data_IF_234482879746
#
_entry.id   IF_234482879746
#
_cell.length_a   1.000
_cell.length_b   1.000
_cell.length_c   1.000
_cell.angle_alpha   90.00
_cell.angle_beta   90.00
_cell.angle_gamma   90.00
#
_symmetry.space_group_name_H-M   'P 1'
#
loop_
_entity.id
_entity.type
_entity.pdbx_description
1 polymer ?
#
# COMPACT_ATOMS: atom_id res chain seq x y z
N UNK A 1 -14.16 -24.71 -20.63
CA UNK A 1 -14.63 -25.19 -19.29
C UNK A 1 -13.82 -23.75 -18.83
N UNK A 2 -14.86 -22.89 -17.56
CA UNK A 2 -14.50 -21.63 -17.06
C UNK A 2 -13.33 -22.23 -15.71
N UNK A 3 -12.36 -22.30 -15.31
CA UNK A 3 -11.59 -22.64 -14.29
C UNK A 3 -12.19 -21.50 -13.58
N UNK A 4 -13.07 -21.41 -12.46
CA UNK A 4 -13.65 -20.98 -11.19
C UNK A 4 -12.18 -20.85 -10.29
N UNK A 5 -11.68 -19.31 -10.33
CA UNK A 5 -10.79 -19.47 -9.23
C UNK A 5 -11.77 -19.70 -7.71
N UNK A 6 -11.32 -20.67 -7.25
CA UNK A 6 -11.72 -20.51 -5.43
C UNK A 6 -11.20 -19.74 -4.95
N UNK A 7 -11.44 -18.60 -4.41
CA UNK A 7 -10.94 -18.02 -3.14
C UNK A 7 -11.26 -18.85 -2.17
N UNK A 8 -9.14 -18.93 -1.72
CA UNK A 8 -9.56 -20.25 -0.63
C UNK A 8 -9.81 -19.45 0.62
N UNK A 9 -10.66 -20.56 1.54
CA UNK A 9 -11.03 -20.06 2.49
C UNK A 9 -10.37 -18.69 3.80
N UNK A 10 -10.99 -18.26 4.52
CA UNK A 10 -9.89 -17.12 5.13
C UNK A 10 -8.95 -17.73 6.56
N UNK A 11 -8.95 -18.92 6.80
CA UNK A 11 -8.40 -19.51 8.07
C UNK A 11 -7.21 -20.26 7.51
N UNK A 12 -6.68 -20.06 6.24
CA UNK A 12 -5.56 -20.76 5.26
C UNK A 12 -4.51 -19.57 5.60
N UNK A 13 -4.92 -17.93 5.81
CA UNK A 13 -4.11 -17.53 5.61
C UNK A 13 -3.22 -16.65 6.83
N UNK A 14 -2.79 -17.45 7.42
CA UNK A 14 -1.67 -17.09 8.81
C UNK A 14 -0.54 -17.41 8.05
N UNK A 15 0.54 -16.35 7.70
CA UNK A 15 1.72 -16.08 8.01
C UNK A 15 2.07 -14.77 8.82
N UNK A 16 3.30 -15.50 9.75
CA UNK A 16 4.52 -13.86 10.27
C UNK A 16 4.16 -12.95 10.79
N UNK A 17 3.77 -13.14 11.99
CA UNK A 17 4.02 -12.68 12.73
C UNK A 17 5.84 -12.02 12.97
N UNK A 18 6.13 -11.27 12.04
CA UNK A 18 7.28 -11.08 12.54
C UNK A 18 7.35 -9.59 13.36
N UNK A 19 7.52 -9.75 14.42
CA UNK A 19 7.37 -8.59 15.90
C UNK A 19 7.45 -7.09 14.75
N UNK A 20 6.71 -6.50 15.56
CA UNK A 20 6.52 -4.78 15.82
C UNK A 20 7.90 -4.42 16.48
N UNK A 21 8.64 -4.54 16.79
CA UNK A 21 9.76 -3.98 17.40
C UNK A 21 11.40 -3.98 16.15
N UNK A 22 11.11 -5.18 15.40
CA UNK A 22 12.88 -5.55 14.94
C UNK A 22 12.69 -4.80 13.69
N UNK A 23 13.95 -3.86 14.00
CA UNK A 23 13.97 -3.36 11.78
C UNK A 23 14.41 -4.52 11.13
N UNK A 24 13.83 -5.27 10.59
CA UNK A 24 13.55 -5.89 9.16
C UNK A 24 13.81 -5.10 8.38
N UNK A 25 15.27 -5.01 7.54
CA UNK A 25 15.31 -4.19 6.82
C UNK A 25 15.11 -4.15 4.96
N UNK A 26 14.31 -3.59 4.57
CA UNK A 26 14.02 -4.01 3.31
C UNK A 26 13.51 -2.56 2.52
N UNK A 27 11.91 -2.28 3.37
CA UNK A 27 11.53 -1.28 3.14
C UNK A 27 10.96 -0.40 4.05
N UNK A 28 10.78 0.95 3.75
CA UNK A 28 10.16 1.51 4.73
C UNK A 28 9.28 2.84 4.04
N UNK A 29 8.37 3.29 4.77
CA UNK A 29 7.14 4.56 4.68
C UNK A 29 6.98 4.97 6.00
N UNK A 30 6.88 5.99 5.59
CA UNK A 30 6.47 7.14 6.99
C UNK A 30 6.24 9.05 6.85
N UNK A 31 5.74 9.14 7.92
CA UNK A 31 5.83 10.77 7.89
C UNK A 31 6.57 11.30 8.40
N UNK A 32 7.13 12.72 8.55
CA UNK A 32 8.47 13.66 8.82
C UNK A 32 8.34 13.90 9.98
N UNK A 33 6.46 14.09 10.59
CA UNK A 33 6.54 14.65 12.02
C UNK A 33 6.69 13.28 13.09
N UNK A 34 7.19 12.10 12.06
CA UNK A 34 7.42 10.85 13.25
C UNK A 34 5.97 9.66 13.01
N UNK A 35 6.35 9.00 14.40
CA UNK A 35 5.15 7.77 14.16
C UNK A 35 3.77 8.76 14.87
N UNK A 36 2.92 8.30 13.87
CA UNK A 36 1.47 8.29 14.53
C UNK A 36 1.15 9.67 14.19
N UNK A 37 1.24 10.61 13.43
CA UNK A 37 1.00 11.89 13.43
C UNK A 37 -0.34 12.21 12.97
N UNK A 38 -0.73 13.55 13.78
CA UNK A 38 -1.58 13.79 13.94
C UNK A 38 -1.96 15.08 12.80
N UNK A 39 -3.11 14.94 12.09
CA UNK A 39 -3.64 15.74 10.72
C UNK A 39 -4.76 16.47 10.94
N UNK A 40 -4.93 17.23 9.75
CA UNK A 40 -6.50 17.69 9.72
C UNK A 40 -7.04 17.91 8.62
N UNK A 41 -8.20 17.47 8.09
CA UNK A 41 -8.75 17.56 6.71
C UNK A 41 -8.24 18.77 6.30
N UNK A 42 -7.84 18.52 4.40
CA UNK A 42 -7.74 19.47 3.89
C UNK A 42 -6.06 19.86 4.15
N UNK A 43 -5.23 19.28 4.96
CA UNK A 43 -3.79 19.19 5.05
C UNK A 43 -2.99 18.58 3.87
N UNK A 44 -2.41 19.44 3.44
CA UNK A 44 -1.29 18.67 2.29
C UNK A 44 -0.01 17.56 3.31
N UNK A 45 0.14 16.60 2.87
CA UNK A 45 1.08 15.91 3.83
C UNK A 45 2.06 15.14 2.99
N UNK A 46 3.46 15.25 3.30
CA UNK A 46 4.61 14.45 2.88
C UNK A 46 4.41 13.06 3.29
N UNK A 47 4.38 12.49 2.61
CA UNK A 47 4.51 10.62 2.64
C UNK A 47 5.99 10.23 1.84
N UNK A 48 6.93 9.90 3.13
CA UNK A 48 7.97 9.69 2.69
C UNK A 48 8.38 7.93 2.63
N UNK A 49 9.06 7.39 1.47
CA UNK A 49 9.38 6.01 1.39
C UNK A 49 10.43 5.62 0.80
N UNK A 50 11.02 4.38 1.03
CA UNK A 50 12.51 3.88 0.73
C UNK A 50 12.80 2.14 0.76
N UNK A 51 13.17 1.70 0.18
CA UNK A 51 13.86 0.58 -0.39
C UNK A 51 15.39 0.02 -0.06
N UNK A 52 15.80 -0.81 0.81
CA UNK A 52 17.15 -1.14 1.20
C UNK A 52 17.77 -1.20 -0.46
N UNK A 53 17.04 -1.98 -1.36
CA UNK A 53 17.97 -2.65 -2.72
C UNK A 53 17.04 -1.83 -3.70
N UNK A 54 16.85 -2.19 -4.68
CA UNK A 54 16.17 -1.82 -5.60
C UNK A 54 14.97 -2.37 -6.18
N UNK A 55 13.56 -2.47 -6.09
CA UNK A 55 12.58 -2.71 -5.91
C UNK A 55 11.44 -2.05 -6.69
N UNK A 56 10.27 -3.16 -7.08
CA UNK A 56 9.27 -2.72 -7.43
C UNK A 56 8.17 -2.55 -6.20
N UNK A 57 7.64 -1.34 -6.28
CA UNK A 57 6.82 -1.09 -5.49
C UNK A 57 5.38 -0.63 -5.65
N UNK A 58 4.34 -1.07 -4.31
CA UNK A 58 3.11 -0.60 -4.24
C UNK A 58 3.35 0.27 -2.98
N UNK A 59 2.50 1.28 -3.02
CA UNK A 59 2.08 2.08 -2.04
C UNK A 59 0.59 2.20 -2.04
N UNK A 60 0.18 1.74 -1.35
CA UNK A 60 -1.86 1.79 -0.67
C UNK A 60 -1.75 2.75 0.55
N UNK A 61 -3.03 3.24 0.60
CA UNK A 61 -3.40 4.21 2.00
C UNK A 61 -4.91 3.18 2.40
N UNK A 62 -4.97 3.06 3.38
CA UNK A 62 -6.24 2.26 4.20
C UNK A 62 -6.36 3.54 5.23
N UNK A 63 -7.76 4.61 4.24
CA UNK A 63 -8.50 5.50 5.05
C UNK A 63 -9.14 5.07 6.29
N UNK A 64 -9.64 6.25 7.23
CA UNK A 64 -10.17 6.59 8.21
C UNK A 64 -11.55 5.37 8.48
N UNK A 65 -12.22 5.66 6.94
CA UNK A 65 -13.65 4.86 6.86
C UNK A 65 -13.03 3.15 6.52
N UNK A 66 -11.95 2.66 6.59
CA UNK A 66 -11.06 1.42 5.95
C UNK A 66 -11.40 0.99 4.19
N UNK A 67 -11.30 1.91 3.89
CA UNK A 67 -11.16 1.85 2.11
C UNK A 67 -9.79 1.87 2.07
N UNK A 68 -9.20 0.89 1.33
CA UNK A 68 -7.88 1.09 0.33
C UNK A 68 -8.00 1.28 -0.50
N UNK A 69 -6.72 2.45 -1.09
CA UNK A 69 -6.67 3.03 -2.05
C UNK A 69 -5.65 2.97 -2.50
N UNK A 70 -5.00 2.27 -3.94
CA UNK A 70 -3.72 2.51 -4.28
C UNK A 70 -3.11 3.95 -5.05
N UNK A 71 -1.72 4.39 -4.14
CA UNK A 71 -1.61 5.89 -5.00
C UNK A 71 -0.29 5.68 -6.02
N UNK A 72 1.01 4.66 -6.03
CA UNK A 72 2.20 4.31 -6.50
C UNK A 72 1.79 2.47 -6.86
N UNK A 73 1.97 2.03 -8.40
CA UNK A 73 2.68 3.55 -9.17
C UNK A 73 0.98 4.06 -9.36
N UNK A 74 0.98 5.65 -9.73
CA UNK A 74 -0.32 6.39 -10.37
C UNK A 74 -0.61 5.81 -11.11
N UNK A 75 -0.49 4.92 -12.60
CA UNK A 75 -0.97 4.41 -13.31
C UNK A 75 0.12 3.22 -14.30
N UNK A 76 -0.93 2.59 -15.04
CA UNK A 76 -0.20 1.60 -15.42
C UNK A 76 1.24 1.69 -16.48
N UNK A 77 1.28 2.87 -16.42
CA UNK A 77 2.83 3.33 -17.79
C UNK A 77 3.59 3.88 -16.73
N UNK A 78 3.43 4.31 -15.38
CA UNK A 78 4.32 4.75 -14.70
C UNK A 78 5.18 3.66 -14.42
N UNK A 79 6.53 4.14 -14.21
CA UNK A 79 7.59 3.10 -13.94
C UNK A 79 7.81 2.77 -12.11
N UNK A 80 7.40 1.53 -11.94
CA UNK A 80 6.27 0.71 -11.18
C UNK A 80 8.21 0.52 -10.57
N UNK A 81 9.26 0.44 -10.56
CA UNK A 81 10.38 0.31 -9.79
C UNK A 81 11.12 1.59 -9.41
N UNK A 82 12.03 1.38 -8.59
CA UNK A 82 13.05 2.23 -7.52
C UNK A 82 14.44 2.34 -7.50
N UNK A 83 15.26 2.95 -7.23
CA UNK A 83 16.82 2.74 -6.98
C UNK A 83 16.38 2.44 -5.65
N UNK A 84 17.68 1.59 -4.83
CA UNK A 84 17.65 1.08 -3.35
C UNK A 84 18.30 2.26 -2.98
N UNK A 85 18.07 2.21 -1.11
CA UNK A 85 19.04 3.32 -0.82
C UNK A 85 18.90 4.62 -0.65
N UNK A 86 17.42 5.28 -1.43
CA UNK A 86 17.27 6.83 -1.58
C UNK A 86 15.79 6.91 -0.99
N UNK A 87 15.89 7.80 -0.27
CA UNK A 87 14.59 8.57 0.38
C UNK A 87 13.97 8.90 -1.04
N UNK A 88 12.71 8.58 -0.98
CA UNK A 88 11.79 9.34 -2.43
C UNK A 88 10.11 10.03 -1.48
N UNK A 89 9.94 10.63 -1.77
CA UNK A 89 8.34 11.29 -1.83
C UNK A 89 7.29 10.49 -2.83
N UNK A 90 6.62 10.29 -1.57
CA UNK A 90 5.12 10.09 -2.68
C UNK A 90 4.49 11.18 -3.15
N UNK A 91 4.61 10.66 -4.46
CA UNK A 91 3.89 12.44 -5.21
C UNK A 91 2.43 11.54 -6.11
N UNK A 92 1.30 12.34 -5.41
CA UNK A 92 0.39 11.82 -5.98
C UNK A 92 0.28 12.04 -7.74
N UNK A 93 -0.62 11.63 -8.73
CA UNK A 93 -1.24 12.05 -10.02
C UNK A 93 -1.09 13.97 -9.94
N UNK A 94 -0.28 13.75 -10.93
CA UNK A 94 0.04 15.26 -11.26
C UNK A 94 1.24 16.05 -10.13
N UNK A 95 1.95 15.22 -9.82
CA UNK A 95 3.45 15.64 -8.53
C UNK A 95 3.09 16.30 -7.51
N UNK A 96 1.89 16.14 -6.95
CA UNK A 96 1.20 16.76 -5.38
C UNK A 96 1.87 16.02 -4.46
N UNK A 97 2.10 16.25 -3.21
CA UNK A 97 1.88 15.58 -2.12
C UNK A 97 0.18 15.21 -1.85
N UNK A 98 0.43 13.99 -0.84
CA UNK A 98 -1.64 13.88 -0.54
C UNK A 98 -1.90 14.55 -0.07
N UNK A 99 -3.22 14.85 0.47
CA UNK A 99 -3.81 15.99 1.13
C UNK A 99 -4.63 15.18 2.08
N UNK A 100 -4.71 15.22 3.11
CA UNK A 100 -5.59 14.60 4.12
C UNK A 100 -7.53 14.75 3.62
N UNK A 101 -7.88 13.78 3.23
CA UNK A 101 -9.69 13.98 2.75
C UNK A 101 -10.28 12.92 3.46
N UNK A 102 -9.73 12.11 4.94
CA UNK A 102 -10.37 11.61 5.71
C UNK A 102 -10.97 12.42 6.41
N UNK A 103 -12.29 11.70 6.97
CA UNK A 103 -12.66 11.67 8.26
C UNK A 103 -11.40 11.53 9.68
N UNK A 104 -12.40 11.99 10.61
CA UNK A 104 -11.51 11.94 11.79
C UNK A 104 -11.49 10.31 12.06
N UNK A 105 -10.32 10.25 12.69
CA UNK A 105 -10.00 9.01 12.56
C UNK A 105 -8.63 8.13 12.50
N UNK A 106 -8.58 7.03 12.28
CA UNK A 106 -7.13 6.21 11.84
C UNK A 106 -6.78 5.52 10.84
N UNK A 107 -5.51 6.24 10.11
CA UNK A 107 -5.78 5.45 9.35
C UNK A 107 -4.26 5.39 8.51
N UNK A 108 -3.69 4.56 7.80
CA UNK A 108 -2.39 3.81 7.47
C UNK A 108 -1.97 3.85 6.06
N UNK A 109 -0.34 4.38 5.55
CA UNK A 109 0.27 4.15 4.90
C UNK A 109 0.56 2.92 5.02
N UNK A 110 0.71 1.89 3.66
CA UNK A 110 1.61 0.78 3.48
C UNK A 110 2.51 0.66 1.97
N UNK A 111 3.57 0.38 2.33
CA UNK A 111 4.41 0.28 1.25
C UNK A 111 4.13 -1.77 1.22
N UNK A 112 5.04 -1.69 -0.01
CA UNK A 112 5.22 -3.36 -0.66
C UNK A 112 5.92 -2.95 -1.79
N UNK A 113 7.24 -3.62 -1.36
CA UNK A 113 8.65 -4.23 -2.05
C UNK A 113 8.75 -5.47 -2.52
N UNK A 114 9.18 -5.84 -3.97
CA UNK A 114 9.67 -7.32 -4.71
C UNK A 114 10.64 -7.13 -5.38
N UNK A 115 11.55 -7.88 -5.49
CA UNK A 115 12.67 -8.21 -6.83
C UNK A 115 11.70 -8.98 -8.15
N UNK A 116 10.94 -8.52 -8.01
CA UNK A 116 10.24 -8.56 -9.38
C UNK A 116 8.82 -7.80 -9.81
N UNK A 117 8.45 -7.56 -10.92
CA UNK A 117 7.21 -6.91 -11.92
C UNK A 117 6.15 -7.37 -10.62
N UNK A 118 5.43 -6.63 -10.49
CA UNK A 118 3.89 -6.25 -9.40
C UNK A 118 3.30 -6.63 -10.85
N UNK A 119 2.17 -7.75 -10.26
CA UNK A 119 1.24 -7.90 -11.69
C UNK A 119 -0.14 -6.96 -11.26
N UNK A 120 -0.76 -5.83 -12.59
CA UNK A 120 -1.42 -5.38 -12.20
C UNK A 120 -2.61 -5.52 -12.95
N UNK A 121 -2.60 -6.87 -13.92
CA UNK A 121 -3.63 -7.20 -14.69
C UNK A 121 -5.06 -7.19 -14.43
N UNK A 122 -5.06 -7.33 -12.71
CA UNK A 122 -6.34 -8.10 -12.01
C UNK A 122 -7.04 -6.59 -11.29
N UNK A 123 -5.95 -5.28 -11.47
CA UNK A 123 -6.61 -4.26 -11.41
C UNK A 123 -7.71 -3.27 -12.18
N UNK A 124 -8.71 -2.93 -12.22
CA UNK A 124 -8.63 -1.91 -13.08
C UNK A 124 -8.29 -0.66 -13.34
N UNK A 125 -8.20 0.12 -14.07
CA UNK A 125 -7.77 1.69 -14.28
C UNK A 125 -8.70 2.74 -15.31
N UNK A 126 -9.12 3.82 -14.23
CA UNK A 126 -9.20 4.74 -14.68
C UNK A 126 -8.27 5.95 -15.22
N UNK A 127 -8.59 7.02 -15.77
CA UNK A 127 -7.85 7.72 -15.52
C UNK A 127 -8.16 9.20 -14.42
N UNK A 128 -9.56 9.25 -14.36
CA UNK A 128 -10.09 10.07 -13.39
C UNK A 128 -10.03 9.54 -11.96
N UNK A 129 -10.29 8.54 -12.13
CA UNK A 129 -9.87 7.65 -10.81
C UNK A 129 -8.79 6.82 -10.28
N UNK A 130 -7.91 6.86 -10.79
CA UNK A 130 -6.84 5.51 -10.38
C UNK A 130 -6.97 4.48 -10.81
N UNK A 131 -6.23 3.43 -9.98
CA UNK A 131 -6.85 2.13 -9.65
C UNK A 131 -8.25 1.67 -8.86
N UNK A 132 -8.72 0.81 -9.92
CA UNK A 132 -10.36 0.34 -9.58
C UNK A 132 -9.79 -1.05 -8.40
N UNK A 133 -9.93 -0.97 -7.18
CA UNK A 133 -9.71 -2.20 -6.57
C UNK A 133 -10.74 -2.95 -5.97
N UNK A 134 -12.38 -2.26 -6.56
CA UNK A 134 -13.68 -2.78 -5.66
C UNK A 134 -14.02 -4.18 -6.21
N UNK A 135 -13.38 -4.38 -7.63
CA UNK A 135 -13.54 -6.14 -8.37
C UNK A 135 -12.17 -6.91 -7.37
N UNK A 136 -10.89 -6.49 -6.73
CA UNK A 136 -10.47 -7.54 -6.38
C UNK A 136 -10.32 -7.58 -4.52
N UNK A 137 -10.28 -6.64 -4.11
CA UNK A 137 -10.31 -6.09 -2.90
C UNK A 137 -11.59 -6.03 -1.94
N UNK A 138 -11.91 -6.03 -0.80
CA UNK A 138 -13.06 -6.05 -0.12
C UNK A 138 -13.50 -4.60 0.17
N UNK A 139 -14.70 -4.33 0.16
CA UNK A 139 -15.37 -2.64 0.14
C UNK A 139 -14.84 -1.66 1.05
N UNK A 140 -14.38 -2.38 2.64
CA UNK A 140 -14.00 -2.23 3.21
C UNK A 140 -13.34 -2.88 4.60
N UNK A 141 -12.12 -2.67 4.78
CA UNK A 141 -11.08 -3.25 6.08
C UNK A 141 -11.13 -2.85 7.58
N UNK A 142 -11.47 -3.88 8.59
CA UNK A 142 -11.50 -3.19 9.63
C UNK A 142 -10.17 -3.74 10.55
N UNK A 143 -9.20 -4.41 9.72
CA UNK A 143 -8.04 -4.63 10.24
C UNK A 143 -6.96 -4.33 8.77
N UNK A 144 -5.93 -3.16 9.54
CA UNK A 144 -4.63 -3.14 8.01
C UNK A 144 -3.99 -4.37 7.57
N UNK A 145 -4.17 -5.07 8.35
CA UNK A 145 -3.04 -6.40 7.91
C UNK A 145 -3.93 -7.29 6.97
N UNK A 146 -5.57 -7.57 6.88
CA UNK A 146 -6.88 -7.94 6.28
C UNK A 146 -5.77 -7.28 4.49
N UNK A 147 -5.94 -6.03 5.02
CA UNK A 147 -6.10 -5.14 3.44
C UNK A 147 -4.70 -5.56 2.90
N UNK A 148 -3.63 -5.45 3.83
CA UNK A 148 -1.87 -5.44 3.18
C UNK A 148 -2.15 -7.07 2.56
N UNK A 149 -2.27 -8.59 3.22
CA UNK A 149 -2.63 -9.79 2.69
C UNK A 149 -3.22 -9.26 1.43
N UNK A 150 -4.23 -8.95 1.01
CA UNK A 150 -5.14 -9.05 -0.08
C UNK A 150 -4.41 -8.14 -1.29
N UNK A 151 -3.76 -6.76 -0.69
CA UNK A 151 -3.06 -6.00 -1.59
C UNK A 151 -1.85 -7.32 -2.16
N UNK A 152 -1.27 -7.93 -1.48
CA UNK A 152 -0.32 -8.82 -1.87
C UNK A 152 -0.76 -9.36 -2.63
N UNK A 153 -1.57 -10.86 -2.55
CA UNK A 153 -2.32 -11.06 -3.31
C UNK A 153 -2.89 -10.65 -4.70
N UNK A 154 -2.94 -9.63 -4.52
CA UNK A 154 -3.83 -8.77 -5.87
C UNK A 154 -2.66 -8.46 -6.96
N UNK A 155 -1.22 -8.23 -6.23
CA UNK A 155 -0.50 -7.38 -7.40
C UNK A 155 0.87 -8.52 -6.92
N UNK A 156 1.10 -9.20 -6.53
CA UNK A 156 2.16 -10.54 -6.06
C UNK A 156 1.99 -11.69 -6.17
N UNK A 157 1.18 -12.41 -7.42
CA UNK A 157 0.59 -13.58 -7.32
C UNK A 157 1.49 -14.90 -6.97
N UNK A 158 2.42 -14.73 -7.11
CA UNK A 158 4.11 -15.74 -6.93
C UNK A 158 4.33 -14.92 -5.51
N UNK A 159 3.75 -14.40 -4.89
CA UNK A 159 4.15 -14.28 -3.45
C UNK A 159 5.18 -15.02 -2.75
N UNK A 160 5.06 -16.12 -3.02
CA UNK A 160 5.54 -17.46 -2.49
C UNK A 160 7.11 -18.03 -2.73
N UNK A 161 7.13 -17.08 -3.68
CA UNK A 161 8.73 -17.43 -4.43
C UNK A 161 9.28 -16.30 -4.64
N UNK A 162 8.99 -14.96 -4.28
CA UNK A 162 9.12 -13.60 -3.96
C UNK A 162 9.57 -13.33 -3.09
N UNK A 163 11.17 -12.92 -3.32
CA UNK A 163 11.70 -11.74 -2.14
C UNK A 163 10.69 -10.51 -1.62
N UNK A 164 9.96 -9.98 -0.82
CA UNK A 164 8.88 -9.26 -0.94
C UNK A 164 9.23 -8.36 0.51
N UNK A 165 9.29 -7.20 1.01
CA UNK A 165 9.10 -6.59 2.20
C UNK A 165 8.06 -5.76 1.89
N UNK A 166 7.42 -5.48 3.37
CA UNK A 166 6.08 -4.57 3.91
C UNK A 166 6.92 -4.10 5.07
N UNK A 167 6.01 -2.91 4.89
CA UNK A 167 6.52 -1.79 6.15
C UNK A 167 4.34 -0.61 6.35
N UNK A 168 4.57 -0.35 7.00
CA UNK A 168 3.19 0.59 7.69
C UNK A 168 3.56 1.89 8.62
N UNK A 169 2.96 2.67 7.93
CA UNK A 169 2.55 3.99 8.94
C UNK A 169 1.32 4.46 8.98
N UNK A 170 1.06 4.58 10.09
CA UNK A 170 -0.37 5.10 10.68
C UNK A 170 -0.14 6.39 11.07
N UNK A 171 -1.07 7.05 11.33
CA UNK A 171 -1.62 8.15 11.02
C UNK A 171 -3.03 9.02 11.87
N UNK A 172 -3.16 9.51 12.60
CA UNK A 172 -4.84 10.44 12.79
C UNK A 172 -5.35 11.61 12.26
N UNK A 173 -6.25 11.36 11.96
CA UNK A 173 -7.16 12.65 11.79
C UNK A 173 -7.77 12.88 12.28
N UNK A 174 -8.20 14.43 12.84
CA UNK A 174 -8.65 14.99 13.86
C UNK A 174 -9.50 16.00 13.34
N UNK A 175 -10.81 16.64 13.97
CA UNK A 175 -11.54 17.81 13.47
C UNK A 175 -10.44 19.31 13.22
#
# INVERSE_FOLDING_TARGET
QTLSAQLLPPESRGWAHHDAGARISGARIWFPRGPEPTFRRGEPVQVHFRADREAYVAIAQLDTSGRLSLHFPSGPRDPQWIRGGQDHLLLLAGGRPWVVVDDPGVGHFFILTADRPLDWSRLGYSRDRGWELSGAMAPAYTDPNDAMDDLVWAVLPEWQEADFHLDLASYRVVR
#
